data_IF_124435037036
#
_entry.id   IF_124435037036
#
_cell.length_a   1.000
_cell.length_b   1.000
_cell.length_c   1.000
_cell.angle_alpha   90.00
_cell.angle_beta   90.00
_cell.angle_gamma   90.00
#
_symmetry.space_group_name_H-M   'P 1'
#
loop_
_entity.id
_entity.type
_entity.pdbx_description
1 polymer ?
#
# COMPACT_ATOMS: atom_id res chain seq x y z
N UNK A 1 9.73 19.40 7.49
CA UNK A 1 8.26 19.07 7.63
C UNK A 1 7.45 19.96 8.87
N UNK A 2 6.33 20.40 8.91
CA UNK A 2 6.13 21.41 10.15
C UNK A 2 5.05 20.29 11.36
N UNK A 3 5.50 20.57 12.39
CA UNK A 3 4.81 19.41 13.48
C UNK A 3 3.62 19.48 13.49
N UNK A 4 2.85 20.42 13.39
CA UNK A 4 1.39 20.76 13.34
C UNK A 4 0.50 20.03 11.69
N UNK A 5 1.22 19.75 10.95
CA UNK A 5 0.55 18.85 9.70
C UNK A 5 0.59 17.11 10.38
N UNK A 6 1.57 16.77 10.85
CA UNK A 6 1.42 15.65 11.67
C UNK A 6 -0.06 15.40 12.55
N UNK A 7 0.55 16.35 13.49
CA UNK A 7 -1.14 16.44 14.05
C UNK A 7 -1.91 16.47 13.54
N UNK A 8 -2.14 17.59 12.93
CA UNK A 8 -3.61 17.39 12.00
C UNK A 8 -4.05 15.95 11.01
N UNK A 9 -3.47 15.49 10.23
CA UNK A 9 -3.16 14.11 9.40
C UNK A 9 -3.85 13.10 10.34
N UNK A 10 -2.71 12.80 11.28
CA UNK A 10 -3.24 11.60 11.97
C UNK A 10 -4.75 12.06 12.58
N UNK A 11 -4.98 13.01 13.37
CA UNK A 11 -6.80 13.36 13.48
C UNK A 11 -7.79 12.61 12.62
N UNK A 12 -6.85 13.19 11.06
CA UNK A 12 -8.20 13.18 10.08
C UNK A 12 -9.35 11.47 9.54
N UNK A 13 -7.74 10.62 10.54
CA UNK A 13 -7.50 9.26 10.25
C UNK A 13 -8.81 8.68 11.23
N UNK A 14 -9.88 7.96 10.23
CA UNK A 14 -11.02 7.21 10.98
C UNK A 14 -10.71 5.97 12.31
N UNK A 15 -11.59 6.24 13.49
CA UNK A 15 -11.57 5.68 13.98
C UNK A 15 -11.30 4.25 13.64
N UNK A 16 -10.15 3.04 14.51
CA UNK A 16 -9.85 1.74 14.48
C UNK A 16 -9.09 1.55 13.30
N UNK A 17 -9.01 2.72 12.34
CA UNK A 17 -8.26 2.19 10.86
C UNK A 17 -6.83 2.03 11.05
N UNK A 18 -6.21 2.27 12.05
CA UNK A 18 -4.66 1.96 12.11
C UNK A 18 -4.76 0.58 12.55
N UNK A 19 -6.01 0.35 13.65
CA UNK A 19 -5.80 -1.54 14.25
C UNK A 19 -5.92 -2.06 13.09
N UNK A 20 -6.83 -1.92 11.67
CA UNK A 20 -7.40 -2.54 10.94
C UNK A 20 -6.25 -2.48 9.57
N UNK A 21 -5.32 -1.54 9.69
CA UNK A 21 -4.07 -1.59 8.46
C UNK A 21 -3.08 -2.55 8.94
N UNK A 22 -2.64 -2.06 10.28
CA UNK A 22 -1.86 -3.21 11.60
C UNK A 22 -1.99 -4.75 11.17
N UNK A 23 -2.95 -5.30 11.65
CA UNK A 23 -3.84 -6.15 11.55
C UNK A 23 -3.66 -6.33 9.66
N UNK A 24 -3.70 -6.30 8.82
CA UNK A 24 -4.08 -6.91 7.44
C UNK A 24 -2.85 -6.45 7.03
N UNK A 25 -1.56 -5.67 7.64
CA UNK A 25 -0.58 -5.74 6.94
C UNK A 25 0.64 -5.86 7.81
N UNK A 26 0.30 -7.27 9.01
CA UNK A 26 0.98 -7.42 9.46
C UNK A 26 2.39 -6.32 10.33
N UNK A 27 1.98 -4.94 9.94
CA UNK A 27 2.61 -4.31 10.54
C UNK A 27 2.08 -3.37 11.72
N UNK A 28 3.34 -3.12 12.70
CA UNK A 28 2.74 -2.11 13.94
C UNK A 28 3.67 -0.64 13.05
N UNK A 29 2.75 0.34 12.46
CA UNK A 29 3.36 1.64 12.49
C UNK A 29 3.90 2.60 14.00
N UNK A 30 4.80 3.23 13.59
CA UNK A 30 5.95 3.87 14.71
C UNK A 30 5.41 4.92 14.74
N UNK A 31 5.04 5.78 13.29
CA UNK A 31 4.14 7.00 13.12
C UNK A 31 3.16 6.82 12.51
N UNK A 32 2.29 7.43 13.14
CA UNK A 32 0.77 7.30 12.96
C UNK A 32 0.37 8.77 11.52
N UNK A 33 1.12 9.74 12.02
CA UNK A 33 1.22 10.51 10.81
C UNK A 33 1.19 9.87 9.30
N UNK A 34 2.29 9.05 9.37
CA UNK A 34 2.98 8.73 7.80
C UNK A 34 1.60 7.42 7.26
N UNK A 35 1.02 6.86 8.62
CA UNK A 35 -0.03 5.89 8.32
C UNK A 35 -1.20 7.00 7.79
N UNK A 36 -1.38 8.17 8.08
CA UNK A 36 -2.46 9.24 7.61
C UNK A 36 -2.18 9.68 6.15
N UNK A 37 -1.20 10.26 6.04
CA UNK A 37 -0.55 10.30 4.26
C UNK A 37 -0.90 8.53 3.86
N UNK A 38 -0.78 7.91 3.99
CA UNK A 38 -0.70 6.64 3.24
C UNK A 38 -2.33 6.42 3.34
N UNK A 39 -3.25 6.84 3.58
CA UNK A 39 -4.60 7.06 3.74
C UNK A 39 -5.64 8.06 3.16
N UNK A 40 -4.65 9.37 2.31
CA UNK A 40 -5.01 9.99 2.11
C UNK A 40 -5.07 10.29 0.48
N UNK A 41 -6.11 9.67 0.28
CA UNK A 41 -6.31 9.80 -1.52
C UNK A 41 -6.58 10.99 -2.10
N UNK A 42 -7.28 11.99 -1.02
CA UNK A 42 -7.93 13.42 -1.22
C UNK A 42 -7.02 14.48 -1.74
N UNK A 43 -6.01 14.31 -1.42
CA UNK A 43 -5.21 16.07 -1.49
C UNK A 43 -5.24 16.80 -0.90
N UNK A 44 -6.30 16.72 -0.02
CA UNK A 44 -6.39 18.03 1.08
C UNK A 44 -5.14 17.80 1.78
N UNK A 45 -4.23 17.13 2.81
CA UNK A 45 -3.67 17.23 3.53
C UNK A 45 -2.33 17.71 2.71
N UNK A 46 -1.94 17.10 1.66
CA UNK A 46 -1.19 17.22 0.77
C UNK A 46 -1.11 17.74 -0.53
N UNK A 47 -0.63 18.13 -1.42
CA UNK A 47 -0.45 18.34 -3.15
C UNK A 47 -0.59 16.85 -2.89
N UNK A 48 -1.08 16.27 -4.56
CA UNK A 48 -1.20 14.70 -4.96
C UNK A 48 -1.37 13.65 -4.01
N UNK A 49 -1.91 13.86 -2.51
CA UNK A 49 -2.32 12.89 -1.47
C UNK A 49 -1.12 11.72 -1.44
N UNK A 50 -1.29 10.58 -0.95
CA UNK A 50 -0.78 9.81 -1.41
C UNK A 50 0.05 8.85 -2.25
N UNK A 51 -0.41 9.82 -3.31
CA UNK A 51 0.45 9.33 -4.88
C UNK A 51 1.92 9.19 -4.34
N UNK A 52 3.11 10.23 -4.19
CA UNK A 52 3.85 10.24 -3.70
C UNK A 52 4.93 8.73 -2.69
N UNK A 53 3.76 8.15 -1.96
CA UNK A 53 4.18 7.24 -0.96
C UNK A 53 3.98 6.12 -1.85
N UNK A 54 2.56 6.11 -2.50
CA UNK A 54 2.29 5.31 -3.90
C UNK A 54 3.29 5.16 -4.82
N UNK A 55 3.94 5.65 -5.50
CA UNK A 55 4.98 5.65 -5.97
C UNK A 55 6.25 4.75 -5.10
N UNK A 56 6.66 5.04 -4.78
CA UNK A 56 8.17 4.12 -3.89
C UNK A 56 7.73 3.02 -3.10
N UNK A 57 5.66 2.68 -2.99
CA UNK A 57 5.60 1.31 -2.40
C UNK A 57 5.63 0.87 -3.51
N UNK A 58 4.99 0.98 -4.90
CA UNK A 58 5.08 0.70 -6.29
C UNK A 58 6.45 0.10 -6.39
N UNK A 59 7.46 1.09 -6.37
CA UNK A 59 9.15 0.33 -6.15
C UNK A 59 9.56 -0.63 -5.44
N UNK A 60 9.16 -0.61 -4.33
CA UNK A 60 9.34 -1.29 -3.13
C UNK A 60 9.12 -2.54 -3.46
N UNK A 61 7.80 -2.92 -3.82
CA UNK A 61 7.14 -4.06 -3.66
C UNK A 61 7.63 -4.80 -5.32
N UNK A 62 8.09 -4.17 -6.32
CA UNK A 62 8.37 -4.48 -7.89
C UNK A 62 9.94 -5.11 -7.05
N UNK A 63 10.59 -4.54 -6.51
CA UNK A 63 11.96 -4.84 -5.98
C UNK A 63 12.08 -6.05 -5.23
N UNK A 64 10.46 -6.52 -4.28
CA UNK A 64 10.49 -7.38 -3.37
C UNK A 64 11.14 -9.03 -4.31
N UNK A 65 9.96 -8.48 -5.45
CA UNK A 65 9.19 -9.62 -6.52
C UNK A 65 10.41 -10.51 -7.22
N UNK A 66 11.45 -9.18 -7.42
CA UNK A 66 11.98 -9.13 -8.55
C UNK A 66 13.77 -9.71 -7.75
N UNK A 67 14.00 -9.27 -6.59
CA UNK A 67 15.20 -9.84 -5.94
C UNK A 67 14.79 -11.70 -5.30
N UNK A 68 13.47 -11.74 -4.72
CA UNK A 68 12.68 -13.14 -4.55
C UNK A 68 13.09 -14.20 -5.69
N UNK A 69 12.56 -13.35 -6.84
CA UNK A 69 12.86 -14.20 -8.13
C UNK A 69 14.43 -14.38 -8.76
N UNK A 70 15.12 -13.39 -8.59
CA UNK A 70 16.47 -13.68 -9.12
C UNK A 70 17.04 -14.45 -8.23
N UNK A 71 17.03 -14.67 -6.72
CA UNK A 71 17.25 -15.62 -6.07
C UNK A 71 16.62 -17.07 -6.10
N UNK A 72 15.69 -17.16 -6.49
CA UNK A 72 14.99 -18.84 -6.76
C UNK A 72 15.78 -19.17 -8.09
N UNK A 73 16.60 -18.51 -9.05
CA UNK A 73 17.01 -19.15 -9.97
C UNK A 73 15.85 -19.56 -11.13
N UNK A 74 14.74 -18.88 -11.14
CA UNK A 74 13.19 -19.42 -12.12
C UNK A 74 13.64 -18.60 -13.61
N UNK A 75 12.91 -18.75 -14.36
CA UNK A 75 13.33 -18.14 -16.09
C UNK A 75 12.42 -16.96 -15.60
N UNK A 76 13.09 -15.64 -16.62
CA UNK A 76 12.53 -14.40 -16.85
C UNK A 76 11.11 -14.44 -16.68
N UNK A 77 10.30 -15.45 -17.07
CA UNK A 77 9.14 -15.21 -17.44
C UNK A 77 8.18 -15.21 -15.78
N UNK A 78 8.49 -16.39 -14.98
CA UNK A 78 7.81 -16.29 -13.82
C UNK A 78 8.01 -14.63 -13.01
N UNK A 79 8.57 -13.95 -13.38
CA UNK A 79 9.08 -12.79 -12.69
C UNK A 79 7.58 -11.78 -13.62
N UNK A 80 8.27 -12.02 -14.94
CA UNK A 80 7.13 -10.84 -15.73
C UNK A 80 5.56 -11.60 -15.16
N UNK A 81 5.17 -12.80 -15.23
CA UNK A 81 3.91 -12.94 -14.28
C UNK A 81 3.59 -12.37 -13.00
N UNK A 82 4.81 -12.31 -12.25
CA UNK A 82 4.36 -11.94 -10.90
C UNK A 82 4.36 -10.82 -10.87
N UNK A 83 4.73 -9.47 -11.30
CA UNK A 83 4.67 -8.59 -11.61
C UNK A 83 3.37 -8.21 -12.46
N UNK A 84 3.13 -8.77 -13.67
CA UNK A 84 1.64 -8.55 -14.12
C UNK A 84 0.47 -8.53 -13.25
N UNK A 85 0.51 -10.11 -12.17
CA UNK A 85 -0.51 -10.15 -10.86
C UNK A 85 -0.23 -9.27 -9.86
N UNK A 86 0.52 -7.91 -9.96
CA UNK A 86 0.20 -6.98 -9.43
C UNK A 86 -0.33 -5.66 -10.19
N UNK A 87 -1.00 -5.83 -11.37
CA UNK A 87 -1.53 -5.11 -11.44
C UNK A 87 -2.54 -4.02 -10.76
N UNK A 88 -3.34 -3.00 -11.36
CA UNK A 88 -4.04 -1.83 -10.32
C UNK A 88 -5.27 -2.39 -10.20
N UNK A 89 -5.73 -3.68 -11.03
CA UNK A 89 -6.92 -4.36 -10.90
C UNK A 89 -6.66 -5.21 -10.13
N UNK A 90 -5.55 -6.08 -9.79
CA UNK A 90 -5.39 -6.83 -8.93
C UNK A 90 -5.20 -6.56 -7.01
N UNK A 91 -4.27 -5.18 -7.25
CA UNK A 91 -4.31 -4.73 -6.27
C UNK A 91 -5.47 -4.08 -5.30
N UNK A 92 -6.72 -3.71 -6.49
CA UNK A 92 -7.61 -3.04 -6.26
C UNK A 92 -8.41 -3.88 -5.67
N UNK A 93 -8.59 -5.41 -6.28
CA UNK A 93 -9.08 -6.40 -5.38
C UNK A 93 -9.07 -6.66 -4.19
N UNK A 94 -7.38 -6.78 -3.99
CA UNK A 94 -7.41 -7.13 -2.41
C UNK A 94 -7.00 -5.77 -1.54
N UNK A 95 -7.25 -4.62 -1.89
CA UNK A 95 -7.31 -3.22 -0.75
C UNK A 95 -9.31 -3.50 -1.04
N UNK A 96 -10.19 -4.24 -1.60
CA UNK A 96 -11.40 -4.34 -1.36
C UNK A 96 -11.85 -5.33 -0.47
N UNK A 97 -10.78 -7.04 -0.81
CA UNK A 97 -11.09 -7.65 0.22
C UNK A 97 -10.64 -7.49 1.61
N UNK A 98 -9.81 -6.62 1.82
CA UNK A 98 -9.43 -6.23 3.49
C UNK A 98 -10.18 -4.84 3.62
N UNK A 99 -11.20 -4.58 3.08
CA UNK A 99 -12.54 -3.09 3.63
C UNK A 99 -11.21 -2.16 3.40
N UNK A 100 -10.35 -2.09 3.27
CA UNK A 100 -9.49 -0.98 3.06
C UNK A 100 -10.01 0.83 2.43
N UNK A 101 -11.18 -0.10 1.47
CA UNK A 101 -12.10 1.22 1.25
C UNK A 101 -12.81 1.99 2.22
N UNK A 102 -13.00 1.38 3.62
CA UNK A 102 -13.74 2.56 4.33
C UNK A 102 -13.53 3.05 5.21
N UNK A 103 -11.63 2.95 5.42
CA UNK A 103 -10.46 3.70 5.68
C UNK A 103 -9.98 4.71 4.82
N UNK A 104 -9.81 4.59 3.73
CA UNK A 104 -9.18 5.79 2.75
C UNK A 104 -10.44 7.24 2.84
N UNK A 105 -9.46 8.01 2.70
CA UNK A 105 -9.81 9.19 2.77
C UNK A 105 -9.79 9.96 1.37
N UNK A 106 -11.15 10.30 1.12
CA UNK A 106 -11.29 10.41 -0.57
C UNK A 106 -11.99 12.02 -0.63
N UNK A 107 -11.66 12.58 -1.84
CA UNK A 107 -12.02 14.26 -1.65
C UNK A 107 -13.64 14.33 -1.27
N UNK A 108 -13.98 15.46 -0.78
CA UNK A 108 -15.28 15.40 -0.66
C UNK A 108 -16.16 15.76 -1.93
N UNK A 109 -15.41 16.97 -2.63
CA UNK A 109 -16.36 16.88 -4.13
C UNK A 109 -16.29 15.01 -5.02
N UNK A 110 -15.17 14.11 -4.77
CA UNK A 110 -15.91 13.02 -5.42
C UNK A 110 -16.89 12.13 -4.47
N UNK A 111 -17.85 11.95 -5.58
CA UNK A 111 -19.13 11.31 -4.64
C UNK A 111 -18.48 9.95 -4.32
N UNK A 112 -19.13 8.97 -3.56
CA UNK A 112 -18.42 7.57 -2.70
C UNK A 112 -18.73 6.54 -3.68
N UNK A 113 -19.77 6.54 -4.77
CA UNK A 113 -19.43 5.67 -5.77
C UNK A 113 -18.21 5.62 -6.76
N UNK A 114 -17.65 6.78 -7.33
CA UNK A 114 -16.64 7.55 -7.83
C UNK A 114 -15.24 7.01 -7.35
N UNK A 115 -15.17 7.23 -6.09
CA UNK A 115 -13.84 6.86 -5.02
C UNK A 115 -14.15 5.23 -4.85
N UNK A 116 -14.95 4.78 -4.96
CA UNK A 116 -15.02 3.20 -4.64
C UNK A 116 -14.89 2.41 -6.40
N UNK A 117 -15.06 3.19 -6.99
CA UNK A 117 -15.13 2.29 -8.50
C UNK A 117 -13.42 2.69 -9.02
N UNK A 118 -12.55 3.83 -8.55
CA UNK A 118 -11.27 3.99 -9.06
C UNK A 118 -10.21 2.32 -8.75
N UNK A 119 -10.37 1.71 -9.26
CA UNK A 119 -9.31 0.57 -9.64
C UNK A 119 -7.61 1.31 -9.21
N UNK A 120 -7.43 2.58 -9.56
CA UNK A 120 -6.30 3.35 -9.48
C UNK A 120 -5.96 3.84 -7.61
N UNK A 121 -7.27 4.42 -7.99
CA UNK A 121 -6.86 4.50 -6.18
C UNK A 121 -7.28 3.92 -5.13
N UNK A 122 -7.24 2.82 -5.30
CA UNK A 122 -7.41 1.81 -4.66
C UNK A 122 -5.96 0.97 -4.42
N UNK A 123 -5.18 0.85 -5.72
CA UNK A 123 -4.37 0.38 -6.02
C UNK A 123 -3.33 1.63 -5.19
N UNK A 124 -3.55 3.00 -5.71
CA UNK A 124 -2.56 4.23 -4.95
C UNK A 124 -2.35 3.63 -3.33
N UNK A 125 -3.94 3.35 -2.96
CA UNK A 125 -3.82 3.33 -1.64
C UNK A 125 -3.05 2.27 -0.53
N UNK A 126 -3.08 0.85 -1.27
CA UNK A 126 -2.20 -0.21 -0.58
C UNK A 126 -1.00 -0.16 -0.96
N UNK A 127 -0.56 0.57 -1.99
CA UNK A 127 1.10 1.05 -2.63
C UNK A 127 1.93 1.88 -1.67
N UNK A 128 0.93 2.88 -0.90
CA UNK A 128 1.22 3.91 -0.27
C UNK A 128 1.42 3.69 0.99
N UNK A 129 0.41 2.80 1.75
CA UNK A 129 0.96 1.51 2.92
C UNK A 129 2.06 1.07 2.71
N UNK A 130 2.33 0.57 1.60
CA UNK A 130 3.65 -0.25 1.39
C UNK A 130 5.34 0.52 1.55
N UNK A 131 5.03 2.13 0.86
CA UNK A 131 5.29 2.90 0.81
C UNK A 131 6.22 3.84 2.25
N UNK A 132 4.65 3.91 3.10
CA UNK A 132 5.01 3.78 4.42
C UNK A 132 5.39 3.12 5.44
N UNK A 133 5.18 1.63 5.06
CA UNK A 133 6.18 0.78 6.22
C UNK A 133 7.82 0.87 5.57
N UNK A 134 7.71 1.05 4.42
CA UNK A 134 9.35 1.13 4.12
C UNK A 134 9.94 2.15 4.93
N UNK A 135 8.98 3.27 4.59
CA UNK A 135 10.13 4.57 5.55
C UNK A 135 9.53 4.36 7.14
N UNK A 136 8.68 3.27 7.31
CA UNK A 136 8.21 3.63 9.23
C UNK A 136 9.54 2.52 9.82
N UNK A 137 9.90 1.45 9.10
CA UNK A 137 10.31 0.47 9.41
C UNK A 137 12.30 1.04 9.18
N UNK A 138 12.58 2.43 8.85
CA UNK A 138 13.76 2.31 8.60
C UNK A 138 14.42 2.33 7.48
N UNK A 139 13.87 2.07 6.37
CA UNK A 139 13.76 1.75 4.47
C UNK A 139 14.31 -0.11 4.64
N UNK A 140 13.41 -0.39 5.43
CA UNK A 140 13.59 -2.48 5.79
C UNK A 140 12.86 -2.59 4.65
N UNK A 141 13.66 -3.84 3.68
CA UNK A 141 12.88 -4.52 2.24
C UNK A 141 12.42 -5.68 2.86
N UNK A 142 12.45 -6.17 4.18
CA UNK A 142 11.69 -7.43 4.97
C UNK A 142 10.73 -7.23 5.40
N UNK A 143 10.72 -5.52 5.93
CA UNK A 143 9.22 -5.63 6.13
C UNK A 143 8.33 -4.93 5.06
N UNK A 144 8.51 -4.75 3.82
CA UNK A 144 7.60 -4.77 3.25
C UNK A 144 7.04 -6.05 2.30
N UNK A 145 8.26 -7.18 1.90
CA UNK A 145 7.84 -8.59 1.91
C UNK A 145 6.87 -8.96 3.16
N UNK A 146 7.19 -8.86 4.53
CA UNK A 146 6.29 -9.50 5.30
C UNK A 146 4.97 -8.90 4.71
N UNK A 147 4.82 -7.44 5.15
CA UNK A 147 3.58 -6.56 4.22
C UNK A 147 2.55 -7.72 3.33
N UNK A 148 3.30 -7.95 2.04
CA UNK A 148 3.09 -8.38 0.83
C UNK A 148 2.70 -9.49 1.35
N UNK A 149 3.21 -10.80 2.31
CA UNK A 149 2.78 -11.74 2.74
C UNK A 149 2.03 -11.98 3.06
N UNK A 150 1.55 -11.10 4.37
CA UNK A 150 0.14 -10.76 4.89
C UNK A 150 -1.16 -10.44 4.10
N UNK A 151 -0.70 -10.24 2.92
CA UNK A 151 -1.32 -9.37 1.79
C UNK A 151 -2.44 -10.77 1.44
N UNK A 152 -1.25 -11.83 1.23
CA UNK A 152 -1.10 -13.30 0.01
C UNK A 152 -1.06 -12.79 -1.05
N UNK A 153 -0.25 -11.12 -1.00
CA UNK A 153 0.30 -10.78 -2.62
C UNK A 153 1.25 -11.83 -3.20
N UNK A 154 1.30 -12.89 -3.92
CA UNK A 154 3.09 -13.23 -4.19
C UNK A 154 4.23 -12.58 -4.67
N UNK A 155 5.22 -13.37 -3.53
CA UNK A 155 6.36 -12.56 -3.63
C UNK A 155 7.47 -13.49 -4.64
N UNK A 156 6.98 -14.78 -4.46
CA UNK A 156 8.37 -15.75 -5.49
C UNK A 156 7.51 -16.29 -6.22
N UNK A 157 8.42 -16.81 -7.16
CA UNK A 157 7.61 -18.03 -8.27
C UNK A 157 7.18 -19.09 -7.56
N UNK A 158 7.49 -19.38 -6.65
CA UNK A 158 6.99 -20.42 -5.82
C UNK A 158 5.66 -20.63 -5.31
N UNK A 159 5.39 -19.46 -5.22
CA UNK A 159 4.10 -18.85 -4.87
C UNK A 159 2.96 -18.63 -5.30
N UNK A 160 3.22 -18.45 -6.68
CA UNK A 160 2.39 -18.48 -7.79
C UNK A 160 1.45 -19.81 -7.85
N UNK A 161 1.77 -21.14 -7.29
CA UNK A 161 0.90 -22.42 -7.54
C UNK A 161 1.51 -22.66 -9.59
N UNK A 162 1.72 -23.72 -9.55
CA UNK A 162 2.32 -24.47 -11.15
C UNK A 162 1.11 -24.13 -12.07
#
# INVERSE_FOLDING_TARGET
MNHYSELWQASMMKRGAQDDVERDFGYRFKSKALLAQALDASGVGQADGNKRLALLGDKMAAAVVTAEWYISGAPRASADRLIQAQSDADLAATARSIDLVDIITFNPGLSKRQALASAKTLANALEAILGAIYIDSGNDFNAVKAALESLSIPTSPSDAGE
#
